data_IF_413534959649
#
_entry.id   IF_413534959649
#
_cell.length_a   1.000
_cell.length_b   1.000
_cell.length_c   1.000
_cell.angle_alpha   90.00
_cell.angle_beta   90.00
_cell.angle_gamma   90.00
#
_symmetry.space_group_name_H-M   'P 1'
#
loop_
_entity.id
_entity.type
_entity.pdbx_description
1 polymer ?
#
# COMPACT_ATOMS: atom_id res chain seq x y z
N UNK A 1 -23.14 -34.75 5.47
CA UNK A 1 -24.97 -34.44 4.67
C UNK A 1 -25.11 -33.18 5.46
N UNK A 2 -24.87 -31.96 5.20
CA UNK A 2 -24.82 -30.30 5.49
C UNK A 2 -26.16 -30.54 6.79
N UNK A 3 -25.22 -30.62 7.81
CA UNK A 3 -26.47 -29.63 9.27
C UNK A 3 -26.61 -28.72 9.32
N UNK A 4 -27.51 -27.92 8.51
CA UNK A 4 -27.78 -26.29 8.71
C UNK A 4 -29.18 -26.07 9.54
N UNK A 5 -28.77 -25.64 10.64
CA UNK A 5 -30.32 -25.87 11.68
C UNK A 5 -30.21 -24.33 12.04
N UNK A 6 -31.19 -23.93 12.44
CA UNK A 6 -31.81 -22.63 13.21
C UNK A 6 -30.55 -22.07 14.25
N UNK A 7 -29.77 -23.30 14.47
CA UNK A 7 -29.25 -22.83 16.07
C UNK A 7 -26.99 -22.80 15.44
N UNK A 8 -26.80 -23.95 14.40
CA UNK A 8 -25.65 -23.78 14.02
C UNK A 8 -25.87 -23.96 12.56
N UNK A 9 -25.00 -23.96 11.40
CA UNK A 9 -24.84 -24.56 10.19
C UNK A 9 -23.24 -25.10 10.16
N UNK A 10 -23.52 -26.32 9.81
CA UNK A 10 -22.20 -27.12 9.59
C UNK A 10 -21.99 -27.80 7.93
N UNK A 11 -21.36 -27.57 7.35
CA UNK A 11 -21.39 -28.43 5.86
C UNK A 11 -20.02 -29.41 6.59
N UNK A 12 -20.47 -30.85 6.24
CA UNK A 12 -19.50 -32.03 6.87
C UNK A 12 -18.44 -31.99 5.72
N UNK A 13 -17.10 -32.66 6.36
CA UNK A 13 -16.14 -33.21 5.56
C UNK A 13 -16.28 -33.43 3.73
N UNK A 14 -15.86 -32.59 3.19
CA UNK A 14 -15.83 -33.27 1.74
C UNK A 14 -16.74 -33.36 0.68
N UNK A 15 -17.73 -32.56 1.44
CA UNK A 15 -19.29 -32.43 0.96
C UNK A 15 -19.14 -30.92 0.41
N UNK A 16 -19.61 -30.81 -0.82
CA UNK A 16 -19.67 -30.08 -1.91
C UNK A 16 -21.66 -29.00 -1.41
N UNK A 17 -21.61 -28.46 -0.87
CA UNK A 17 -22.84 -27.29 -0.64
C UNK A 17 -23.03 -26.52 -1.73
N UNK A 18 -24.31 -26.47 -2.50
CA UNK A 18 -24.73 -25.89 -3.55
C UNK A 18 -25.38 -24.73 -2.95
N UNK A 19 -25.46 -23.63 -3.04
CA UNK A 19 -26.18 -22.69 -2.26
C UNK A 19 -25.26 -21.62 -1.29
N UNK A 20 -25.81 -20.93 -0.98
CA UNK A 20 -25.60 -19.95 0.58
C UNK A 20 -25.60 -20.24 1.73
N UNK A 21 -25.05 -20.21 2.48
CA UNK A 21 -25.04 -20.58 4.05
C UNK A 21 -25.75 -18.72 4.90
N UNK A 22 -26.80 -18.63 3.80
CA UNK A 22 -27.07 -17.08 4.80
C UNK A 22 -28.55 -17.33 5.57
N UNK A 23 -28.58 -16.45 6.66
CA UNK A 23 -29.54 -16.00 7.41
C UNK A 23 -31.10 -16.18 6.61
N UNK A 24 -32.22 -16.82 7.08
CA UNK A 24 -33.47 -16.55 6.63
C UNK A 24 -34.22 -15.80 7.64
N UNK A 25 -34.12 -16.04 8.95
CA UNK A 25 -34.85 -16.08 10.19
C UNK A 25 -34.25 -15.09 11.02
N UNK A 26 -34.29 -14.10 11.66
CA UNK A 26 -33.42 -13.27 12.78
C UNK A 26 -32.37 -14.44 13.94
N UNK A 27 -33.26 -16.01 14.19
CA UNK A 27 -32.49 -16.70 15.31
C UNK A 27 -31.39 -17.20 14.61
N UNK A 28 -31.12 -17.22 12.80
CA UNK A 28 -29.88 -17.57 12.38
C UNK A 28 -28.98 -16.48 12.47
N UNK A 29 -28.99 -15.40 12.20
CA UNK A 29 -28.03 -14.27 12.50
C UNK A 29 -26.79 -14.90 13.70
N UNK A 30 -27.42 -15.48 14.65
CA UNK A 30 -26.51 -15.53 15.50
C UNK A 30 -26.09 -17.07 15.76
N UNK A 31 -26.09 -17.51 14.26
CA UNK A 31 -25.75 -19.19 14.11
C UNK A 31 -24.04 -18.67 14.36
N UNK A 32 -23.66 -20.00 15.10
CA UNK A 32 -21.80 -20.51 14.03
C UNK A 32 -22.05 -21.21 13.04
N UNK A 33 -21.28 -21.06 12.34
CA UNK A 33 -20.88 -21.35 10.93
C UNK A 33 -19.74 -22.62 11.06
N UNK A 34 -19.61 -23.46 10.26
CA UNK A 34 -18.91 -24.44 10.56
C UNK A 34 -18.41 -24.75 9.18
N UNK A 35 -17.46 -24.75 8.23
CA UNK A 35 -17.09 -25.07 7.05
C UNK A 35 -15.80 -26.82 7.22
N UNK A 36 -16.08 -27.53 7.16
CA UNK A 36 -15.14 -28.59 7.60
C UNK A 36 -14.34 -29.26 6.50
N UNK A 37 -13.03 -29.53 7.28
CA UNK A 37 -12.30 -30.13 5.86
C UNK A 37 -12.53 -30.24 4.42
N UNK A 38 -11.87 -30.24 3.39
CA UNK A 38 -12.06 -30.34 2.34
C UNK A 38 -13.77 -30.36 1.70
N UNK A 39 -14.54 -29.04 2.63
CA UNK A 39 -16.04 -28.89 2.22
C UNK A 39 -15.93 -27.83 1.25
N UNK A 40 -16.61 -27.96 0.38
CA UNK A 40 -16.89 -26.83 -0.75
C UNK A 40 -18.29 -26.14 -0.49
N UNK A 41 -17.91 -24.83 -0.39
CA UNK A 41 -19.48 -23.73 -0.33
C UNK A 41 -19.75 -22.91 -1.92
N UNK A 42 -20.67 -22.78 -2.61
CA UNK A 42 -20.31 -22.72 -3.82
C UNK A 42 -21.33 -20.95 -3.83
N UNK A 43 -21.41 -20.69 -2.97
CA UNK A 43 -21.94 -19.30 -2.84
C UNK A 43 -21.26 -18.59 -1.20
N UNK A 44 -21.84 -17.27 -0.79
CA UNK A 44 -21.84 -16.75 0.06
C UNK A 44 -22.06 -17.20 1.59
N UNK A 45 -21.25 -17.21 2.49
CA UNK A 45 -21.48 -17.33 4.05
C UNK A 45 -21.82 -16.28 5.02
N UNK A 46 -23.28 -16.71 5.76
CA UNK A 46 -23.26 -15.75 7.00
C UNK A 46 -23.20 -16.59 8.40
N UNK A 47 -23.05 -15.86 9.39
CA UNK A 47 -22.97 -16.19 10.48
C UNK A 47 -22.74 -15.08 11.95
N UNK A 48 -22.53 -15.33 12.87
CA UNK A 48 -22.46 -14.57 14.09
C UNK A 48 -20.64 -14.78 13.99
N UNK A 49 -20.42 -16.35 14.23
CA UNK A 49 -18.90 -16.52 14.06
C UNK A 49 -18.96 -17.71 12.74
N UNK A 50 -17.76 -17.27 11.48
CA UNK A 50 -17.62 -18.78 10.59
C UNK A 50 -16.35 -18.83 10.57
N UNK A 51 -15.98 -20.52 11.14
CA UNK A 51 -14.83 -21.19 10.93
C UNK A 51 -14.27 -22.23 9.39
N UNK A 52 -13.51 -21.92 8.90
CA UNK A 52 -13.10 -22.59 7.55
C UNK A 52 -12.10 -23.18 8.12
N UNK A 53 -12.29 -24.55 7.94
CA UNK A 53 -11.40 -25.76 7.89
C UNK A 53 -10.36 -25.91 7.22
N UNK A 54 -9.05 -26.76 7.39
CA UNK A 54 -7.91 -26.93 5.94
C UNK A 54 -8.59 -27.90 5.18
N UNK A 55 -8.47 -27.14 3.74
CA UNK A 55 -8.46 -27.94 2.73
C UNK A 55 -10.14 -27.20 2.12
N UNK A 56 -10.80 -26.53 2.93
CA UNK A 56 -12.20 -26.25 2.82
C UNK A 56 -12.47 -25.39 1.59
N UNK A 57 -13.06 -24.60 0.69
CA UNK A 57 -13.35 -23.96 -0.50
C UNK A 57 -14.50 -22.95 -0.39
N UNK A 58 -14.18 -21.52 -0.44
CA UNK A 58 -15.95 -20.36 -0.37
C UNK A 58 -16.00 -19.78 -2.38
N UNK A 59 -16.90 -20.23 -3.10
CA UNK A 59 -16.45 -19.54 -3.72
C UNK A 59 -17.62 -18.10 -3.77
N UNK A 60 -17.73 -17.54 -2.63
CA UNK A 60 -18.91 -16.37 -2.13
C UNK A 60 -17.74 -15.64 -1.13
N UNK A 61 -18.56 -13.96 -0.70
CA UNK A 61 -18.40 -13.19 0.71
C UNK A 61 -18.38 -14.26 1.64
N UNK A 62 -17.38 -13.75 2.33
CA UNK A 62 -17.88 -14.69 3.45
C UNK A 62 -18.35 -13.23 4.94
N UNK A 63 -19.20 -13.52 5.34
CA UNK A 63 -19.82 -11.74 6.33
C UNK A 63 -19.78 -12.90 7.81
N UNK A 64 -19.36 -12.03 8.99
CA UNK A 64 -20.04 -12.66 10.45
C UNK A 64 -19.55 -11.66 11.19
N UNK A 65 -20.52 -11.38 12.44
CA UNK A 65 -21.09 -10.95 13.50
C UNK A 65 -20.00 -10.34 13.72
N UNK A 66 -19.59 -11.47 14.74
CA UNK A 66 -18.19 -11.51 15.71
C UNK A 66 -16.91 -11.44 15.46
N UNK A 67 -16.70 -12.89 14.35
CA UNK A 67 -15.39 -13.07 13.93
C UNK A 67 -15.30 -14.61 12.75
N UNK A 68 -14.23 -14.18 11.86
CA UNK A 68 -13.89 -15.19 11.03
C UNK A 68 -12.33 -16.46 11.22
N UNK A 69 -12.74 -17.24 11.25
CA UNK A 69 -11.24 -17.99 11.23
C UNK A 69 -11.23 -19.06 10.24
N UNK A 70 -9.94 -18.47 9.45
CA UNK A 70 -9.23 -19.50 8.41
C UNK A 70 -8.46 -20.19 8.57
N UNK A 71 -8.04 -21.88 8.34
CA UNK A 71 -6.79 -22.60 8.70
C UNK A 71 -6.85 -23.45 7.32
N UNK A 72 -5.99 -22.86 6.96
CA UNK A 72 -5.83 -23.28 5.26
C UNK A 72 -6.46 -23.75 4.63
N UNK A 73 -7.46 -22.42 4.54
CA UNK A 73 -8.83 -22.36 3.53
C UNK A 73 -8.88 -21.40 2.69
N UNK A 74 -9.20 -21.73 1.50
CA UNK A 74 -9.49 -20.90 0.51
C UNK A 74 -11.15 -19.95 0.55
N UNK A 75 -10.65 -18.60 -0.04
CA UNK A 75 -12.00 -18.03 0.22
C UNK A 75 -12.27 -16.84 -1.54
N UNK A 76 -13.05 -17.26 -2.36
CA UNK A 76 -13.17 -16.20 -3.24
C UNK A 76 -14.45 -15.36 -3.12
N UNK A 77 -13.77 -14.41 -2.53
CA UNK A 77 -15.08 -13.45 -2.31
C UNK A 77 -14.02 -12.59 -1.06
N UNK A 78 -15.29 -11.78 -0.33
CA UNK A 78 -14.65 -10.75 0.52
C UNK A 78 -14.66 -11.80 1.97
N UNK A 79 -13.92 -11.10 3.23
CA UNK A 79 -14.27 -11.95 4.01
C UNK A 79 -14.23 -10.53 4.95
N UNK A 80 -15.46 -9.91 5.84
CA UNK A 80 -15.79 -9.53 6.74
C UNK A 80 -16.07 -9.75 7.79
N UNK A 81 -15.65 -8.95 8.91
CA UNK A 81 -16.36 -8.55 10.23
C UNK A 81 -16.07 -7.35 11.14
N UNK A 82 -17.23 -6.95 11.70
CA UNK A 82 -16.92 -5.72 12.32
C UNK A 82 -15.95 -6.19 14.17
N UNK A 83 -15.59 -7.66 14.14
CA UNK A 83 -15.53 -7.90 14.60
C UNK A 83 -13.52 -8.48 14.35
N UNK A 84 -13.52 -9.97 15.24
CA UNK A 84 -11.66 -9.98 14.61
C UNK A 84 -12.49 -11.30 13.06
N UNK A 85 -10.97 -11.26 12.49
CA UNK A 85 -10.46 -12.17 11.71
C UNK A 85 -9.13 -12.90 11.98
N UNK A 86 -8.85 -13.93 12.15
CA UNK A 86 -7.88 -14.41 11.63
C UNK A 86 -7.51 -15.65 11.09
N UNK A 87 -6.33 -15.56 9.97
CA UNK A 87 -6.67 -16.29 8.52
C UNK A 87 -4.96 -16.79 9.09
N UNK A 88 -4.78 -18.38 8.92
CA UNK A 88 -3.53 -19.21 8.95
C UNK A 88 -3.47 -19.68 7.25
N UNK A 89 -2.10 -19.29 7.10
CA UNK A 89 -1.95 -20.49 5.55
C UNK A 89 -3.09 -20.26 4.50
N UNK A 90 -3.75 -19.52 4.55
CA UNK A 90 -5.10 -19.06 3.46
C UNK A 90 -5.00 -18.57 2.54
N UNK A 91 -5.75 -18.67 1.69
CA UNK A 91 -5.98 -18.01 0.33
C UNK A 91 -7.60 -17.09 0.19
N UNK A 92 -7.32 -15.54 -0.11
CA UNK A 92 -8.45 -14.68 -0.04
C UNK A 92 -8.52 -14.16 -1.43
N UNK A 93 -9.51 -14.65 -2.25
CA UNK A 93 -9.49 -13.23 -3.54
C UNK A 93 -10.22 -12.33 -3.42
N UNK A 94 -10.40 -11.31 -2.79
CA UNK A 94 -11.36 -10.29 -2.28
C UNK A 94 -10.56 -9.44 -1.62
N UNK A 95 -11.59 -8.86 -0.95
CA UNK A 95 -11.21 -7.82 0.43
C UNK A 95 -11.00 -8.39 1.78
N UNK A 96 -10.04 -8.06 2.46
CA UNK A 96 -10.49 -8.63 4.05
C UNK A 96 -10.33 -7.50 4.99
N UNK A 97 -11.51 -7.59 5.70
CA UNK A 97 -11.82 -6.78 6.55
C UNK A 97 -12.41 -6.88 8.04
N UNK A 98 -11.63 -6.31 8.89
CA UNK A 98 -11.96 -5.99 10.58
C UNK A 98 -11.60 -5.33 11.77
N UNK A 99 -12.27 -5.16 12.46
CA UNK A 99 -11.58 -4.45 13.51
C UNK A 99 -10.09 -4.61 13.65
N UNK A 100 -9.99 -5.95 14.18
CA UNK A 100 -8.90 -6.90 14.18
C UNK A 100 -8.04 -7.72 13.35
N UNK A 101 -7.41 -7.80 12.88
CA UNK A 101 -6.79 -8.67 11.64
C UNK A 101 -5.57 -9.74 12.22
N UNK A 102 -5.13 -10.70 11.83
CA UNK A 102 -4.58 -11.62 12.38
C UNK A 102 -4.30 -12.05 10.84
N UNK A 103 -3.01 -12.41 10.11
CA UNK A 103 -2.77 -12.58 9.27
C UNK A 103 -1.39 -13.38 8.87
N UNK A 104 -1.70 -14.93 8.84
CA UNK A 104 -0.13 -15.44 9.28
C UNK A 104 0.45 -16.40 7.74
N UNK A 105 1.23 -16.20 6.89
CA UNK A 105 1.56 -17.45 5.78
C UNK A 105 0.67 -16.91 4.71
N UNK A 106 -0.76 -15.82 4.92
CA UNK A 106 -1.75 -15.83 4.16
C UNK A 106 -1.02 -15.18 2.69
N UNK A 107 -2.10 -15.44 1.36
CA UNK A 107 -1.76 -14.93 0.16
C UNK A 107 -3.53 -13.82 0.19
N UNK A 108 -3.30 -12.98 0.37
CA UNK A 108 -4.97 -12.09 -0.19
C UNK A 108 -4.42 -11.21 -1.71
N UNK A 109 -5.20 -11.65 -2.55
CA UNK A 109 -5.89 -10.73 -4.33
C UNK A 109 -6.63 -9.94 -3.67
N UNK A 110 -6.50 -8.91 -3.32
CA UNK A 110 -7.20 -7.85 -2.88
C UNK A 110 -6.61 -6.85 -1.80
N UNK A 111 -7.65 -6.06 -1.07
CA UNK A 111 -6.86 -4.99 0.13
C UNK A 111 -7.65 -5.53 1.29
N UNK A 112 -6.56 -5.37 2.05
CA UNK A 112 -6.85 -5.73 3.59
C UNK A 112 -7.09 -4.29 4.24
N UNK A 113 -7.76 -4.18 5.24
CA UNK A 113 -8.43 -3.04 6.16
C UNK A 113 -8.93 -3.39 7.64
N UNK A 114 -8.30 -2.83 8.26
CA UNK A 114 -8.54 -2.95 9.38
C UNK A 114 -8.20 -1.42 10.59
N UNK A 115 -8.73 -1.29 12.16
CA UNK A 115 -8.13 -0.42 12.92
C UNK A 115 -6.99 -1.14 13.52
N UNK A 116 -6.84 -2.57 14.02
CA UNK A 116 -5.53 -2.91 13.83
C UNK A 116 -5.59 -4.30 13.15
N UNK A 117 -4.19 -4.36 12.55
CA UNK A 117 -4.08 -5.42 11.40
C UNK A 117 -2.25 -5.98 11.98
N UNK A 118 -1.86 -7.06 11.74
CA UNK A 118 -0.86 -7.80 12.38
C UNK A 118 -0.74 -8.32 11.04
N UNK A 119 0.49 -8.84 10.22
CA UNK A 119 0.42 -9.73 9.07
C UNK A 119 2.24 -9.78 9.07
N UNK A 120 2.20 -11.49 9.08
CA UNK A 120 3.37 -12.11 9.44
C UNK A 120 3.71 -13.11 8.10
N UNK A 121 4.28 -12.88 7.50
CA UNK A 121 4.65 -13.90 6.11
C UNK A 121 3.66 -13.76 5.01
N UNK A 122 2.80 -13.12 4.80
CA UNK A 122 2.12 -12.40 3.83
C UNK A 122 2.40 -11.58 2.42
N UNK A 123 1.56 -12.38 1.75
CA UNK A 123 1.76 -11.63 0.28
C UNK A 123 0.10 -11.18 0.08
N UNK A 124 0.05 -9.57 0.08
CA UNK A 124 -1.29 -9.09 -0.72
C UNK A 124 -1.23 -8.66 -1.84
N UNK A 125 -1.34 -8.52 -2.79
CA UNK A 125 -1.75 -8.14 -3.81
C UNK A 125 -2.57 -7.36 -4.25
N UNK A 126 -2.49 -6.11 -2.90
CA UNK A 126 -3.70 -4.68 -3.44
C UNK A 126 -2.95 -3.87 -1.75
N UNK A 127 -3.70 -3.12 -1.26
CA UNK A 127 -3.44 -2.07 -0.79
C UNK A 127 -3.56 -2.56 1.15
N UNK A 128 -2.74 -2.56 1.73
CA UNK A 128 -2.72 -2.81 3.34
C UNK A 128 -3.04 -1.25 3.76
N UNK A 129 -4.41 -1.00 4.67
CA UNK A 129 -4.62 -0.27 5.58
C UNK A 129 -4.80 -0.89 7.42
N UNK A 130 -4.36 0.35 8.02
CA UNK A 130 -3.98 0.36 9.34
C UNK A 130 -4.91 1.40 10.31
N UNK A 131 -5.79 1.59 10.66
CA UNK A 131 -6.33 2.96 10.95
C UNK A 131 -5.73 3.20 12.77
N UNK A 132 -5.40 2.36 13.65
CA UNK A 132 -4.64 2.59 15.16
C UNK A 132 -3.96 2.00 15.11
N UNK A 133 -3.27 0.94 14.38
CA UNK A 133 -2.33 0.20 14.70
C UNK A 133 -1.67 -0.97 13.05
N UNK A 134 -0.66 -1.29 12.89
CA UNK A 134 -0.48 -1.51 11.70
C UNK A 134 1.27 -2.04 12.04
N UNK A 135 0.83 -3.67 12.03
CA UNK A 135 2.23 -4.42 11.90
C UNK A 135 2.38 -4.93 10.98
N UNK A 136 3.50 -4.95 10.10
CA UNK A 136 3.90 -5.78 9.29
C UNK A 136 5.32 -6.53 9.33
N UNK A 137 5.23 -7.81 9.29
CA UNK A 137 6.46 -8.28 8.91
C UNK A 137 6.45 -9.61 8.05
N UNK A 138 8.16 -9.33 7.29
CA UNK A 138 8.28 -10.42 6.00
C UNK A 138 6.87 -10.49 5.26
N UNK A 139 6.58 -9.00 4.89
CA UNK A 139 4.93 -8.66 3.89
C UNK A 139 5.37 -8.13 2.93
N UNK A 140 4.58 -8.93 2.05
CA UNK A 140 4.75 -8.09 0.46
C UNK A 140 3.31 -7.34 0.18
N UNK A 141 3.38 -6.24 -0.21
CA UNK A 141 2.28 -5.52 -0.35
C UNK A 141 2.17 -4.48 -1.88
N UNK A 142 1.27 -4.49 -2.09
CA UNK A 142 1.54 -2.78 -3.26
C UNK A 142 1.53 -1.74 -2.79
N UNK A 143 0.83 -0.96 -1.62
CA UNK A 143 1.29 -0.18 -0.44
C UNK A 143 0.62 -0.11 0.63
N UNK A 144 0.85 0.46 1.64
CA UNK A 144 0.32 0.65 2.86
C UNK A 144 -0.08 1.85 3.01
N UNK A 145 -1.08 1.86 4.30
CA UNK A 145 -1.94 2.99 4.68
C UNK A 145 -1.64 2.87 6.64
N UNK A 146 -0.85 3.71 7.31
CA UNK A 146 -0.87 3.88 8.70
C UNK A 146 -1.24 4.78 8.87
N UNK A 147 -2.11 5.15 10.03
CA UNK A 147 -2.06 6.58 10.67
C UNK A 147 -2.06 7.16 12.02
N UNK A 148 -1.90 5.50 13.10
CA UNK A 148 -1.48 6.05 14.39
C UNK A 148 -0.27 5.51 15.18
N UNK A 149 -0.29 4.68 14.89
CA UNK A 149 1.39 3.69 15.31
C UNK A 149 1.16 2.26 14.84
N UNK A 150 2.74 2.26 14.12
CA UNK A 150 3.12 0.93 13.38
C UNK A 150 4.30 0.49 12.89
N UNK A 151 4.95 -0.95 12.96
CA UNK A 151 6.33 -1.28 12.94
C UNK A 151 6.53 -2.10 11.50
N UNK A 152 7.51 -1.76 10.84
CA UNK A 152 7.65 -2.53 9.54
C UNK A 152 8.93 -3.66 9.66
N UNK A 153 8.91 -5.20 9.38
CA UNK A 153 10.18 -5.38 9.13
C UNK A 153 10.36 -6.38 8.27
N UNK A 154 11.43 -6.25 7.24
CA UNK A 154 11.74 -7.59 6.07
C UNK A 154 9.84 -6.71 5.13
N UNK A 155 10.10 -5.71 5.10
CA UNK A 155 8.34 -5.36 4.22
C UNK A 155 8.82 -4.60 2.81
N UNK A 156 8.43 -5.46 1.96
CA UNK A 156 8.08 -5.36 0.50
C UNK A 156 6.85 -4.51 -0.10
N UNK A 157 7.50 -3.68 -0.88
CA UNK A 157 5.98 -2.64 -1.61
C UNK A 157 6.40 -2.98 -3.38
N UNK A 158 5.31 -2.41 -4.00
CA UNK A 158 5.62 -2.89 -5.53
C UNK A 158 5.59 -0.96 -5.42
N UNK A 159 4.59 -0.47 -4.78
CA UNK A 159 4.39 1.20 -5.55
C UNK A 159 6.04 2.11 -4.63
N UNK A 160 6.45 3.25 -5.15
CA UNK A 160 7.22 3.79 -4.27
C UNK A 160 6.73 4.90 -3.20
N UNK A 161 5.71 4.81 -2.36
CA UNK A 161 4.89 5.54 -1.82
C UNK A 161 4.25 5.09 -0.94
N UNK A 162 3.98 5.11 0.02
CA UNK A 162 2.94 4.49 1.19
C UNK A 162 2.65 5.91 2.13
N UNK A 163 1.62 5.65 2.92
CA UNK A 163 1.35 6.87 3.57
C UNK A 163 1.55 6.14 5.41
N UNK A 164 2.31 7.16 6.43
CA UNK A 164 2.51 7.04 7.65
C UNK A 164 2.29 7.64 8.67
N UNK A 165 1.13 7.94 8.62
CA UNK A 165 0.69 8.84 9.71
C UNK A 165 0.60 8.33 10.65
N UNK A 166 0.80 9.20 11.71
CA UNK A 166 1.21 8.78 13.39
C UNK A 166 2.66 8.33 13.38
N UNK A 167 2.76 7.65 14.47
CA UNK A 167 3.95 6.96 15.24
C UNK A 167 4.23 5.76 13.91
N UNK A 168 5.34 5.66 13.61
CA UNK A 168 6.06 4.56 12.80
C UNK A 168 7.45 3.94 13.15
N UNK A 169 7.99 2.76 13.12
CA UNK A 169 9.56 2.41 12.76
C UNK A 169 9.45 1.63 12.01
N UNK A 170 10.64 2.02 10.96
CA UNK A 170 11.16 0.93 10.22
C UNK A 170 12.40 0.08 11.13
N UNK A 171 12.11 -1.06 11.49
CA UNK A 171 13.48 -1.89 12.06
C UNK A 171 13.97 -2.37 11.32
N UNK A 172 13.94 -2.64 9.67
CA UNK A 172 14.44 -3.17 8.22
C UNK A 172 14.27 -2.20 7.63
N UNK A 173 14.98 -1.99 6.07
CA UNK A 173 14.05 -1.08 5.00
C UNK A 173 13.34 -1.70 4.14
N UNK A 174 12.60 -1.04 3.94
CA UNK A 174 11.20 -1.33 2.88
C UNK A 174 11.97 -1.66 1.64
N UNK A 175 11.94 -2.58 1.27
CA UNK A 175 12.52 -3.15 -0.46
C UNK A 175 11.38 -2.35 -1.34
N UNK A 176 11.35 -1.17 -2.37
CA UNK A 176 10.33 -1.21 -3.62
C UNK A 176 10.51 -2.12 -4.46
N UNK A 177 10.03 -2.54 -5.03
CA UNK A 177 10.13 -4.10 -5.91
C UNK A 177 9.63 -4.11 -7.45
N UNK A 178 8.89 -2.78 -7.21
CA UNK A 178 8.72 -2.58 -9.10
C UNK A 178 9.83 -1.86 -9.75
N UNK A 179 10.57 -1.09 -9.03
CA UNK A 179 11.18 -0.10 -9.64
C UNK A 179 12.12 -0.94 -10.13
N UNK A 180 12.59 -0.98 -11.53
CA UNK A 180 14.00 -1.89 -12.48
C UNK A 180 15.01 -0.40 -12.43
N UNK A 181 16.13 -1.13 -11.73
CA UNK A 181 17.41 0.02 -11.92
C UNK A 181 17.17 1.14 -12.78
N UNK A 182 16.99 2.10 -12.34
CA UNK A 182 17.00 3.47 -13.43
C UNK A 182 18.80 3.67 -13.04
N UNK A 183 19.70 4.03 -14.08
CA UNK A 183 21.20 4.58 -13.60
C UNK A 183 21.02 4.72 -12.51
N UNK A 184 20.46 6.07 -11.94
CA UNK A 184 20.31 6.94 -10.95
C UNK A 184 20.77 6.40 -9.58
N UNK A 185 20.25 5.19 -9.73
CA UNK A 185 20.52 4.00 -8.15
C UNK A 185 22.00 2.51 -8.48
N UNK A 186 22.34 3.10 -9.55
CA UNK A 186 24.10 2.00 -10.01
C UNK A 186 25.12 2.79 -9.47
N UNK A 187 25.42 1.94 -8.45
CA UNK A 187 27.11 2.12 -8.06
C UNK A 187 27.44 0.23 -7.84
N UNK A 188 26.34 -0.54 -8.15
CA UNK A 188 26.35 -1.66 -7.80
C UNK A 188 25.03 -2.03 -8.06
N UNK A 189 25.53 -3.38 -9.38
CA UNK A 189 24.44 -3.68 -10.54
C UNK A 189 23.48 -5.06 -9.72
N UNK A 190 23.12 -4.53 -8.10
CA UNK A 190 21.63 -5.65 -7.87
C UNK A 190 20.77 -4.98 -7.03
N UNK A 191 21.03 -3.72 -6.49
CA UNK A 191 20.61 -3.27 -5.16
C UNK A 191 19.39 -3.02 -5.42
N UNK A 192 18.01 -3.47 -4.63
CA UNK A 192 16.31 -2.97 -5.22
C UNK A 192 16.46 -1.61 -4.30
N UNK A 193 16.10 -0.44 -4.98
CA UNK A 193 15.83 0.90 -3.80
C UNK A 193 15.01 0.40 -2.75
N UNK A 194 15.39 1.15 -1.55
CA UNK A 194 14.77 0.93 -0.49
C UNK A 194 14.09 2.32 0.33
N UNK A 195 13.22 2.06 1.29
CA UNK A 195 12.43 3.47 1.65
C UNK A 195 12.92 2.99 3.34
N UNK A 196 13.49 3.89 4.02
CA UNK A 196 14.27 4.12 5.27
C UNK A 196 13.13 5.58 6.12
N UNK A 197 13.57 5.55 6.97
CA UNK A 197 12.59 6.97 7.88
C UNK A 197 13.03 8.10 7.32
N UNK A 198 14.23 8.43 6.90
CA UNK A 198 14.83 9.67 6.25
C UNK A 198 13.58 9.70 4.98
N UNK A 199 13.12 8.69 4.25
CA UNK A 199 12.53 9.28 3.31
C UNK A 199 10.91 9.73 3.60
N UNK A 200 10.84 9.87 4.80
CA UNK A 200 9.49 10.20 5.39
C UNK A 200 9.06 12.07 5.24
N UNK A 201 8.26 12.19 4.43
CA UNK A 201 7.85 13.60 3.54
C UNK A 201 6.49 14.25 4.16
N UNK A 202 6.08 15.01 4.89
CA UNK A 202 5.46 15.54 5.43
C UNK A 202 4.63 16.83 4.30
N UNK A 203 3.60 16.33 3.93
CA UNK A 203 2.99 17.20 2.68
C UNK A 203 1.23 17.37 3.58
N UNK A 204 0.61 18.61 3.29
CA UNK A 204 -0.45 19.48 3.88
C UNK A 204 -0.84 18.59 5.23
N UNK A 205 -0.38 18.08 6.26
CA UNK A 205 -0.43 17.62 7.28
C UNK A 205 -0.77 16.16 7.11
N UNK A 206 -0.07 15.45 6.18
CA UNK A 206 -0.26 14.02 5.80
C UNK A 206 1.15 13.44 5.96
N UNK A 207 1.90 12.76 6.75
CA UNK A 207 3.23 11.78 6.25
C UNK A 207 3.28 11.20 5.09
N UNK A 208 4.01 11.42 4.50
CA UNK A 208 4.57 9.97 3.42
C UNK A 208 5.73 9.47 3.33
N UNK A 209 5.77 8.04 3.66
CA UNK A 209 7.21 7.29 3.03
C UNK A 209 7.03 7.43 1.73
N UNK A 210 8.66 7.95 1.28
CA UNK A 210 8.13 7.81 -0.81
C UNK A 210 9.95 8.07 -1.04
N UNK A 211 10.00 7.74 -2.22
CA UNK A 211 11.34 7.70 -3.19
C UNK A 211 11.43 9.04 -3.75
N UNK A 212 9.95 9.35 -4.27
CA UNK A 212 9.39 10.60 -5.42
C UNK A 212 10.41 11.31 -5.18
N UNK A 213 11.45 12.31 -4.56
CA UNK A 213 12.15 13.38 -4.20
C UNK A 213 13.27 12.56 -5.42
N UNK A 214 13.85 11.31 -4.55
CA UNK A 214 14.88 10.79 -5.54
C UNK A 214 14.77 10.23 -6.68
N UNK A 215 13.73 10.00 -6.64
CA UNK A 215 13.46 9.59 -8.42
C UNK A 215 13.05 10.36 -8.92
N UNK A 216 13.02 11.97 -9.02
CA UNK A 216 12.70 12.86 -9.74
C UNK A 216 14.10 13.82 -9.56
N UNK A 217 14.78 13.74 -8.98
CA UNK A 217 15.90 14.65 -9.09
C UNK A 217 15.47 16.13 -8.35
N UNK A 218 14.40 15.89 -7.35
CA UNK A 218 14.24 17.30 -7.45
C UNK A 218 14.95 18.37 -6.94
N UNK A 219 15.98 18.10 -5.61
CA UNK A 219 16.80 19.05 -5.77
C UNK A 219 17.62 19.44 -6.99
N UNK A 220 18.20 18.93 -8.13
CA UNK A 220 18.55 19.60 -9.19
C UNK A 220 17.66 20.12 -9.87
N UNK A 221 16.31 20.13 -10.03
CA UNK A 221 15.59 20.66 -10.47
C UNK A 221 15.07 21.95 -10.13
N UNK A 222 15.28 22.48 -8.66
CA UNK A 222 15.35 23.33 -7.64
C UNK A 222 16.71 24.11 -7.92
N UNK A 223 17.65 23.50 -7.87
CA UNK A 223 19.11 24.20 -8.13
C UNK A 223 18.72 24.41 -9.89
N UNK A 224 18.49 24.09 -10.67
CA UNK A 224 18.13 25.14 -12.14
C UNK A 224 17.37 25.71 -11.96
N UNK A 225 16.47 25.88 -11.58
CA UNK A 225 15.42 27.10 -11.19
C UNK A 225 15.54 28.16 -10.37
N UNK A 226 16.33 28.06 -9.48
CA UNK A 226 16.91 29.00 -8.37
C UNK A 226 18.61 29.66 -9.77
N UNK A 227 18.74 29.16 -10.44
CA UNK A 227 20.12 29.20 -11.30
C UNK A 227 19.58 30.44 -12.73
N UNK A 228 18.13 29.75 -13.32
CA UNK A 228 17.42 30.32 -13.94
C UNK A 228 17.14 31.37 -13.46
N UNK A 229 16.58 32.03 -12.38
CA UNK A 229 15.78 32.79 -11.49
C UNK A 229 17.20 33.79 -11.46
N UNK A 230 17.95 33.46 -10.60
CA UNK A 230 19.31 34.44 -10.80
C UNK A 230 19.57 34.65 -11.85
N UNK A 231 19.58 34.29 -12.92
CA UNK A 231 20.08 34.50 -14.45
C UNK A 231 18.66 35.58 -15.11
N UNK A 232 17.75 35.55 -14.91
CA UNK A 232 16.76 36.48 -14.87
C UNK A 232 17.06 37.44 -14.34
N UNK A 233 17.77 37.42 -13.10
CA UNK A 233 17.21 38.52 -12.47
C UNK A 233 18.27 39.92 -12.62
N UNK A 234 19.80 39.11 -13.06
CA UNK A 234 20.87 39.92 -13.17
C UNK A 234 20.28 40.15 -15.03
N UNK A 235 19.65 39.56 -15.51
CA UNK A 235 19.39 39.99 -17.14
C UNK A 235 18.31 41.56 -16.96
N UNK A 236 17.38 41.19 -16.23
CA UNK A 236 16.43 42.12 -15.93
C UNK A 236 17.21 43.64 -14.93
N UNK A 237 18.19 43.41 -14.44
CA UNK A 237 19.21 44.55 -13.67
C UNK A 237 20.35 45.18 -14.85
N UNK A 238 20.22 44.49 -15.59
CA UNK A 238 21.57 45.16 -16.80
C UNK A 238 20.05 46.08 -17.37
N UNK A 239 19.27 45.73 -17.88
CA UNK A 239 18.67 46.64 -19.06
C UNK A 239 17.90 47.67 -18.01
N UNK A 240 17.48 47.97 -16.81
CA UNK A 240 17.64 48.71 -15.92
C UNK A 240 18.37 49.87 -15.77
N UNK A 241 20.08 49.52 -15.92
CA UNK A 241 21.14 50.20 -15.65
C UNK A 241 21.64 50.58 -16.85
N UNK A 242 21.00 49.84 -18.00
CA UNK A 242 21.54 50.33 -19.26
C UNK A 242 23.32 49.93 -19.18
N UNK A 243 23.62 48.76 -18.52
CA UNK A 243 25.01 48.28 -19.01
C UNK A 243 24.91 46.43 -18.87
N UNK A 244 25.83 46.02 -19.37
CA UNK A 244 26.12 44.77 -19.44
C UNK A 244 26.45 44.01 -17.88
N UNK A 245 25.59 43.31 -17.92
CA UNK A 245 25.89 41.65 -16.46
C UNK A 245 26.98 40.51 -16.87
N UNK A 246 27.27 40.53 -15.96
CA UNK A 246 27.88 38.92 -17.38
C UNK A 246 26.94 38.13 -15.99
N UNK A 247 26.66 37.09 -16.99
CA UNK A 247 25.16 35.96 -16.25
C UNK A 247 26.04 34.95 -14.64
N UNK A 248 25.71 34.93 -13.85
CA UNK A 248 26.04 34.30 -12.92
C UNK A 248 26.30 32.72 -13.12
N UNK A 249 27.61 32.56 -12.35
CA UNK A 249 27.85 31.47 -12.53
C UNK A 249 27.22 29.98 -13.11
N UNK A 250 27.74 28.88 -13.40
CA UNK A 250 26.71 27.90 -13.85
C UNK A 250 25.41 27.86 -14.49
N UNK A 251 25.00 29.33 -14.97
CA UNK A 251 24.03 29.25 -15.76
C UNK A 251 24.41 29.03 -17.17
N UNK A 252 25.31 28.54 -17.80
CA UNK A 252 25.35 28.62 -19.26
C UNK A 252 24.26 28.14 -20.04
N UNK A 253 23.99 27.16 -19.39
CA UNK A 253 23.09 26.15 -20.07
C UNK A 253 21.44 26.71 -20.22
N UNK A 254 21.40 28.18 -19.19
CA UNK A 254 19.90 28.95 -19.50
C UNK A 254 19.95 29.61 -20.87
N UNK A 255 21.35 29.74 -21.37
CA UNK A 255 21.81 30.87 -22.90
C UNK A 255 21.60 29.59 -23.95
N UNK A 256 21.89 28.17 -23.63
CA UNK A 256 21.81 27.38 -24.44
C UNK A 256 19.89 26.52 -24.79
N UNK A 257 19.60 26.99 -24.10
CA UNK A 257 17.95 26.73 -23.66
C UNK A 257 17.16 27.23 -24.17
N UNK A 258 17.45 28.75 -24.41
CA UNK A 258 16.92 29.75 -25.00
C UNK A 258 17.36 29.74 -26.39
N UNK A 259 18.29 29.09 -27.03
CA UNK A 259 18.72 29.05 -27.94
C UNK A 259 19.24 31.29 -28.36
N UNK A 260 20.18 31.49 -27.44
CA UNK A 260 20.45 33.22 -27.37
C UNK A 260 21.76 32.84 -26.65
N UNK A 261 22.78 33.84 -27.84
CA UNK A 261 24.18 33.49 -27.65
C UNK A 261 24.42 34.87 -26.61
N UNK A 262 24.87 34.72 -25.49
CA UNK A 262 25.17 36.16 -24.80
C UNK A 262 25.74 37.19 -25.66
N UNK A 263 26.24 37.17 -26.97
CA UNK A 263 26.51 38.09 -27.51
C UNK A 263 25.46 38.98 -28.31
N UNK A 264 24.09 37.92 -28.16
CA UNK A 264 22.81 38.66 -28.87
C UNK A 264 21.90 38.93 -27.92
N UNK A 265 22.24 39.30 -26.67
CA UNK A 265 21.93 39.56 -25.51
C UNK A 265 22.41 40.96 -25.22
N UNK A 266 22.18 41.91 -26.34
CA UNK A 266 22.61 43.41 -26.27
C UNK A 266 21.51 44.26 -25.96
N UNK A 267 21.75 44.49 -24.69
CA UNK A 267 21.01 45.45 -23.72
C UNK A 267 21.18 46.81 -23.94
N UNK A 268 22.20 47.37 -25.19
CA UNK A 268 22.32 48.80 -25.04
C UNK A 268 21.03 49.71 -25.72
N UNK A 269 20.85 50.80 -25.01
CA UNK A 269 19.23 51.50 -24.95
C UNK A 269 19.37 51.20 -26.62
N UNK A 270 18.03 51.22 -27.09
CA UNK A 270 17.57 51.64 -28.42
C UNK A 270 17.85 53.00 -28.79
N UNK A 271 18.51 53.86 -29.31
CA UNK A 271 18.89 54.78 -29.93
C UNK A 271 17.83 55.59 -30.23
#
# INVERSE_FOLDING_TARGET
>A
MSKIEETRAIVDEAETYEGAVIPTGQAEIERPVTIHEDATVTDGVYGQAVTIEPGATIDGPVMAKEGVEVDDGSVNGDVGTPGSVSIESGVVSGTVMGSRLRLVDTTVVGNVVASEAILENCTVIGTVVGEQRLRMESTTCYTFKSYIDSTFEDVNVLLPQAIVDGSFSVESPIEVRSIRRKDQFVDDNEAVPILTEDDARTVDGTTYLTLVPRLLDVEAVETRIDQLESFLRAVALAQDAGTTVDPPAESEWVLDAFDVTAEALDFSTPT
#
